data_IF_678884305680
#
_entry.id   IF_678884305680
#
_cell.length_a   1.000
_cell.length_b   1.000
_cell.length_c   1.000
_cell.angle_alpha   90.00
_cell.angle_beta   90.00
_cell.angle_gamma   90.00
#
_symmetry.space_group_name_H-M   'P 1'
#
loop_
_entity.id
_entity.type
_entity.pdbx_description
1 polymer ?
#
# COMPACT_ATOMS: atom_id res chain seq x y z
N UNK A 1 -44.59 11.77 -48.68
CA UNK A 1 -43.57 12.12 -47.23
C UNK A 1 -43.05 10.89 -46.78
N UNK A 2 -41.82 11.09 -47.05
CA UNK A 2 -40.66 9.77 -46.50
C UNK A 2 -40.19 9.98 -45.04
N UNK A 3 -40.84 9.45 -44.02
CA UNK A 3 -40.08 8.79 -42.50
C UNK A 3 -38.62 9.63 -42.56
N UNK A 4 -38.36 10.40 -41.82
CA UNK A 4 -36.78 10.29 -41.90
C UNK A 4 -36.36 9.04 -40.74
N UNK A 5 -35.00 8.84 -41.21
CA UNK A 5 -34.23 7.43 -40.07
C UNK A 5 -34.42 7.58 -39.45
N UNK A 6 -33.86 6.68 -38.35
CA UNK A 6 -34.31 6.58 -36.92
C UNK A 6 -32.16 7.40 -36.01
N UNK A 7 -32.02 8.13 -36.01
CA UNK A 7 -30.95 8.89 -35.34
C UNK A 7 -30.08 7.64 -34.72
N UNK A 8 -29.12 7.49 -34.83
CA UNK A 8 -27.65 6.35 -34.61
C UNK A 8 -27.78 6.90 -33.31
N UNK A 9 -27.94 5.98 -32.07
CA UNK A 9 -27.36 6.23 -30.96
C UNK A 9 -25.99 5.93 -30.79
N UNK A 10 -25.01 6.88 -31.41
CA UNK A 10 -23.59 7.20 -31.40
C UNK A 10 -23.45 6.93 -29.63
N UNK A 11 -22.76 5.77 -29.36
CA UNK A 11 -22.96 5.56 -27.43
C UNK A 11 -21.16 6.06 -27.57
N UNK A 12 -21.37 7.25 -27.29
CA UNK A 12 -20.36 8.02 -26.71
C UNK A 12 -19.71 7.49 -24.90
N UNK A 13 -18.94 6.43 -25.34
CA UNK A 13 -18.33 6.41 -23.76
C UNK A 13 -18.48 6.94 -23.09
N UNK A 14 -18.86 7.64 -22.01
CA UNK A 14 -19.07 8.39 -21.04
C UNK A 14 -17.54 9.21 -20.23
N UNK A 15 -17.46 9.96 -20.40
CA UNK A 15 -16.08 10.97 -20.65
C UNK A 15 -15.51 10.25 -18.95
N UNK A 16 -16.19 9.56 -17.91
CA UNK A 16 -16.31 9.14 -16.86
C UNK A 16 -14.80 8.41 -16.13
N UNK A 17 -14.98 7.66 -17.82
CA UNK A 17 -14.08 6.36 -17.39
C UNK A 17 -12.21 6.88 -17.57
N UNK A 18 -12.11 7.61 -18.44
CA UNK A 18 -10.82 8.12 -18.67
C UNK A 18 -10.08 9.01 -17.36
N UNK A 19 -10.66 10.00 -16.41
CA UNK A 19 -10.59 10.73 -15.32
C UNK A 19 -10.04 9.65 -14.53
N UNK A 20 -11.40 9.11 -14.00
CA UNK A 20 -10.48 7.68 -12.67
C UNK A 20 -9.80 6.58 -12.65
N UNK A 21 -9.51 6.25 -14.65
CA UNK A 21 -8.52 5.70 -14.45
C UNK A 21 -6.95 6.32 -14.35
N UNK A 22 -7.36 7.59 -14.53
CA UNK A 22 -6.01 7.96 -14.38
C UNK A 22 -5.60 8.24 -13.34
N UNK A 23 -6.57 8.33 -11.76
CA UNK A 23 -6.86 8.73 -10.94
C UNK A 23 -6.07 7.48 -10.27
N UNK A 24 -6.39 5.95 -10.34
CA UNK A 24 -6.54 4.61 -10.18
C UNK A 24 -5.15 4.63 -10.80
N UNK A 25 -4.32 4.59 -11.46
CA UNK A 25 -3.25 4.57 -12.09
C UNK A 25 -1.81 5.21 -11.17
N UNK A 26 -2.50 6.56 -11.07
CA UNK A 26 -1.84 7.56 -10.51
C UNK A 26 -1.49 7.19 -8.91
N UNK A 27 -2.77 6.62 -7.90
CA UNK A 27 -2.75 5.83 -6.62
C UNK A 27 -2.02 4.35 -6.99
N UNK A 28 -2.18 3.75 -7.56
CA UNK A 28 -1.32 2.10 -8.20
C UNK A 28 0.21 2.67 -8.09
N UNK A 29 0.81 3.83 -9.01
CA UNK A 29 1.86 3.68 -9.21
C UNK A 29 2.61 4.34 -7.72
N UNK A 30 1.67 5.27 -6.96
CA UNK A 30 2.14 5.76 -5.48
C UNK A 30 2.32 4.27 -4.38
N UNK A 31 1.38 3.60 -4.64
CA UNK A 31 1.26 2.37 -3.96
C UNK A 31 2.48 1.54 -4.12
N UNK A 32 2.87 1.34 -5.20
CA UNK A 32 3.85 0.59 -5.72
C UNK A 32 5.21 1.11 -5.14
N UNK A 33 4.98 2.51 -5.61
CA UNK A 33 6.67 3.09 -4.92
C UNK A 33 6.59 3.09 -2.98
N UNK A 34 5.62 2.71 -2.62
CA UNK A 34 5.38 2.92 -0.85
C UNK A 34 5.60 1.26 -0.65
N UNK A 35 5.42 0.18 -1.56
CA UNK A 35 5.45 -1.30 -1.12
C UNK A 35 6.90 -0.98 -1.94
N UNK A 36 7.66 -1.17 -2.57
CA UNK A 36 8.92 -1.08 -2.64
C UNK A 36 9.99 -0.46 -1.97
N UNK A 37 9.62 0.88 -1.04
CA UNK A 37 10.47 1.34 -0.18
C UNK A 37 10.34 0.62 1.01
N UNK A 38 9.17 0.17 1.92
CA UNK A 38 9.19 -0.80 3.08
C UNK A 38 9.73 -2.42 2.38
N UNK A 39 9.91 -2.61 1.33
CA UNK A 39 10.30 -4.11 1.03
C UNK A 39 11.88 -3.81 0.89
N UNK A 40 12.27 -2.99 0.52
CA UNK A 40 14.01 -2.94 0.27
C UNK A 40 14.14 -2.64 1.74
N UNK A 41 13.83 -1.82 2.85
CA UNK A 41 14.07 -1.79 4.02
C UNK A 41 14.53 -2.54 4.69
N UNK A 42 13.41 -3.87 4.63
CA UNK A 42 13.09 -5.10 5.31
C UNK A 42 14.22 -5.88 4.63
N UNK A 43 14.59 -5.59 3.23
CA UNK A 43 15.56 -6.34 2.86
C UNK A 43 16.63 -6.10 2.81
N UNK A 44 17.35 -4.86 3.31
CA UNK A 44 18.34 -4.19 3.94
C UNK A 44 18.91 -4.82 5.36
N UNK A 45 17.51 -4.67 5.91
CA UNK A 45 17.68 -5.45 7.80
C UNK A 45 17.75 -7.10 7.75
N UNK A 46 17.27 -7.90 6.54
CA UNK A 46 17.64 -8.68 6.58
C UNK A 46 19.21 -9.53 6.18
N UNK A 47 19.45 -8.62 5.43
CA UNK A 47 20.97 -8.58 5.09
C UNK A 47 21.63 -8.61 5.71
N UNK A 48 21.51 -7.63 6.61
CA UNK A 48 22.36 -7.15 7.72
C UNK A 48 22.48 -8.21 9.00
N UNK A 49 21.67 -8.83 8.96
CA UNK A 49 20.86 -10.16 9.80
C UNK A 49 21.54 -11.68 9.02
N UNK A 50 22.04 -11.43 7.81
CA UNK A 50 22.53 -12.38 7.19
C UNK A 50 21.67 -13.47 7.05
N UNK A 51 20.36 -13.04 6.79
CA UNK A 51 19.22 -13.92 6.59
C UNK A 51 18.44 -13.27 5.93
N UNK A 52 18.29 -13.42 4.27
CA UNK A 52 18.14 -12.67 3.30
C UNK A 52 16.74 -12.86 3.47
N UNK A 53 15.24 -12.54 2.83
CA UNK A 53 14.23 -12.33 3.04
C UNK A 53 13.19 -13.10 3.97
N UNK A 54 13.95 -13.33 5.10
CA UNK A 54 13.79 -13.92 6.48
C UNK A 54 11.94 -13.09 6.70
N UNK A 55 12.31 -11.74 7.26
CA UNK A 55 11.09 -10.65 7.24
C UNK A 55 10.09 -11.36 6.65
N UNK A 56 10.10 -11.09 5.32
CA UNK A 56 8.43 -10.92 4.51
C UNK A 56 8.46 -12.96 4.31
N UNK A 57 9.16 -13.59 4.59
CA UNK A 57 8.72 -15.11 4.83
C UNK A 57 8.07 -15.02 5.87
N UNK A 58 8.22 -14.91 7.49
CA UNK A 58 8.04 -14.61 8.70
C UNK A 58 6.78 -14.48 8.69
N UNK A 59 6.47 -13.28 8.26
CA UNK A 59 5.56 -12.36 7.99
C UNK A 59 3.61 -13.60 7.24
N UNK A 60 4.69 -13.72 5.88
CA UNK A 60 3.63 -14.83 5.36
C UNK A 60 3.01 -15.73 5.97
N UNK A 61 3.68 -16.19 7.01
CA UNK A 61 3.41 -17.76 8.16
C UNK A 61 2.15 -17.18 8.91
N UNK A 62 2.66 -15.71 9.55
CA UNK A 62 1.76 -15.35 10.07
C UNK A 62 0.53 -14.60 9.36
N UNK A 63 0.78 -14.38 8.36
CA UNK A 63 -1.28 -14.04 7.53
C UNK A 63 -1.45 -15.28 7.59
N UNK A 64 -1.06 -16.38 7.48
CA UNK A 64 -1.39 -18.09 6.48
C UNK A 64 -1.86 -18.69 8.39
N UNK A 65 -1.38 -17.88 9.37
CA UNK A 65 -1.96 -18.17 10.88
C UNK A 65 -3.28 -17.57 11.04
N UNK A 66 -3.27 -16.17 10.91
CA UNK A 66 -4.55 -15.64 11.43
C UNK A 66 -5.57 -16.02 10.31
N UNK A 67 -5.63 -16.15 8.85
CA UNK A 67 -6.49 -17.15 8.03
C UNK A 67 -6.48 -18.28 8.71
N UNK A 68 -6.36 -18.89 9.29
CA UNK A 68 -6.45 -20.16 9.57
C UNK A 68 -6.94 -20.06 10.96
N UNK A 69 -7.68 -18.91 11.79
CA UNK A 69 -7.88 -18.50 12.87
C UNK A 69 -7.03 -18.80 14.26
N UNK A 70 -5.84 -18.58 13.68
CA UNK A 70 -5.11 -18.30 14.91
C UNK A 70 -4.13 -19.42 15.21
N UNK A 71 -4.41 -20.47 14.17
CA UNK A 71 -3.46 -21.94 14.53
C UNK A 71 -2.14 -21.65 14.09
N UNK A 72 -1.40 -22.36 14.84
CA UNK A 72 0.05 -21.80 13.98
C UNK A 72 0.82 -21.33 14.46
N UNK A 73 0.02 -19.75 15.41
CA UNK A 73 0.58 -18.60 15.52
C UNK A 73 1.58 -18.97 16.52
N UNK A 74 1.74 -19.82 17.45
CA UNK A 74 2.53 -20.26 18.34
C UNK A 74 3.92 -20.89 18.11
N UNK A 75 4.06 -21.53 16.54
CA UNK A 75 5.08 -22.20 16.38
C UNK A 75 5.80 -20.91 15.04
N UNK A 76 5.55 -19.40 15.49
CA UNK A 76 6.14 -18.79 14.24
C UNK A 76 7.64 -17.85 14.69
N UNK A 77 8.07 -18.30 15.92
CA UNK A 77 9.22 -18.35 16.16
C UNK A 77 10.52 -19.11 15.86
N UNK A 78 10.06 -20.21 15.50
CA UNK A 78 11.29 -21.33 14.94
C UNK A 78 10.27 -21.61 13.45
N UNK A 79 9.33 -21.00 12.84
CA UNK A 79 8.94 -20.93 11.58
C UNK A 79 10.55 -21.09 10.34
N UNK A 80 10.83 -22.01 9.44
CA UNK A 80 11.87 -21.86 9.18
C UNK A 80 11.82 -21.46 7.73
N UNK A 81 12.61 -20.14 7.10
CA UNK A 81 12.58 -19.71 5.73
C UNK A 81 11.74 -20.43 4.22
N UNK A 82 10.47 -19.57 4.32
CA UNK A 82 9.79 -20.72 2.95
C UNK A 82 9.35 -19.61 1.48
N UNK A 83 10.15 -20.41 0.47
CA UNK A 83 9.88 -18.60 -0.20
C UNK A 83 8.55 -19.08 -0.42
N UNK A 84 7.56 -19.49 -0.43
CA UNK A 84 6.03 -20.06 -0.81
C UNK A 84 5.41 -18.69 0.28
N UNK A 85 5.48 -18.59 1.62
CA UNK A 85 5.22 -17.44 2.47
C UNK A 85 5.70 -16.07 1.74
N UNK A 86 6.88 -15.93 1.62
CA UNK A 86 7.65 -14.73 1.48
C UNK A 86 6.50 -14.34 0.08
N UNK A 87 6.27 -15.05 -0.91
CA UNK A 87 5.64 -14.78 -2.05
C UNK A 87 4.10 -14.46 -1.27
N UNK A 88 3.23 -15.25 -0.46
CA UNK A 88 2.11 -14.95 -0.54
C UNK A 88 2.00 -13.76 0.48
N UNK A 89 2.84 -13.11 1.40
CA UNK A 89 3.14 -11.81 1.93
C UNK A 89 3.53 -11.17 0.90
N UNK A 90 4.46 -10.82 0.00
CA UNK A 90 4.46 -10.06 -1.03
C UNK A 90 3.48 -9.61 -2.37
N UNK A 91 2.78 -10.88 -2.25
CA UNK A 91 1.49 -10.07 -2.77
C UNK A 91 0.51 -9.39 -2.20
N UNK A 92 0.03 -9.72 -1.42
CA UNK A 92 -0.81 -9.61 -0.24
C UNK A 92 -0.80 -7.54 0.01
N UNK A 93 1.28 -7.48 0.65
CA UNK A 93 1.50 -6.35 0.71
C UNK A 93 1.86 -5.49 -0.55
N UNK A 94 1.82 -5.92 -1.61
CA UNK A 94 1.81 -4.84 -2.70
C UNK A 94 0.31 -4.69 -3.16
N UNK A 95 -0.68 -5.30 -2.77
CA UNK A 95 -2.13 -5.44 -2.90
C UNK A 95 -2.32 -4.52 -1.99
N UNK A 96 -1.76 -4.63 -0.84
CA UNK A 96 -2.61 -3.56 0.14
C UNK A 96 -2.22 -2.09 0.15
N UNK A 97 -1.07 -1.94 -0.40
CA UNK A 97 -0.43 -0.44 -1.14
C UNK A 97 -1.04 -0.35 -1.95
N UNK A 98 -1.48 0.00 -3.21
CA UNK A 98 -2.31 -0.13 -3.87
C UNK A 98 -3.52 0.37 -4.16
N UNK A 99 -4.02 -0.26 -3.05
CA UNK A 99 -5.77 0.12 -2.81
C UNK A 99 -5.12 1.41 -1.45
N UNK A 100 -4.05 1.75 -0.87
CA UNK A 100 -3.85 2.56 -0.08
C UNK A 100 -3.38 3.55 -0.91
N UNK A 101 -2.72 3.41 -1.93
CA UNK A 101 -2.19 4.52 -2.92
C UNK A 101 -3.18 5.10 -3.61
N UNK A 102 -4.53 4.44 -3.66
CA UNK A 102 -5.83 4.56 -4.87
C UNK A 102 -6.14 5.53 -3.87
N UNK A 103 -6.69 5.03 -2.33
CA UNK A 103 -7.30 5.90 -1.52
C UNK A 103 -7.06 6.83 -1.31
N UNK A 104 -5.53 7.29 -1.08
CA UNK A 104 -4.96 8.76 -1.38
C UNK A 104 -4.66 9.45 -2.45
N UNK A 105 -4.72 9.26 -3.37
CA UNK A 105 -5.21 9.34 -5.02
C UNK A 105 -6.66 9.64 -5.17
N UNK A 106 -7.73 9.42 -4.76
CA UNK A 106 -8.72 9.91 -4.66
C UNK A 106 -9.13 10.98 -4.26
N UNK A 107 -8.25 10.94 -2.62
CA UNK A 107 -8.61 11.78 -1.53
C UNK A 107 -7.95 13.20 -1.89
N UNK A 108 -6.79 13.21 -2.72
CA UNK A 108 -6.02 14.29 -3.55
C UNK A 108 -6.84 14.74 -4.44
N UNK A 109 -7.53 14.09 -6.12
CA UNK A 109 -8.28 14.42 -6.29
C UNK A 109 -9.70 15.36 -5.98
N UNK A 110 -10.63 15.01 -4.96
CA UNK A 110 -10.97 15.74 -3.77
C UNK A 110 -10.73 17.11 -3.15
N UNK A 111 -9.65 16.61 -2.55
CA UNK A 111 -8.89 18.18 -2.29
C UNK A 111 -8.76 18.98 -3.16
N UNK A 112 -8.27 19.00 -4.29
CA UNK A 112 -8.66 19.90 -5.57
C UNK A 112 -9.65 20.60 -5.30
N UNK A 113 -10.61 20.52 -4.86
CA UNK A 113 -12.15 20.69 -5.04
C UNK A 113 -12.58 21.35 -3.72
N UNK A 114 -11.70 21.04 -2.37
CA UNK A 114 -12.03 21.27 -1.32
C UNK A 114 -11.00 21.97 -0.49
N UNK A 115 -10.09 22.96 -0.69
CA UNK A 115 -8.77 23.13 0.39
C UNK A 115 -9.04 22.85 1.57
N UNK A 116 -7.81 22.09 2.40
CA UNK A 116 -7.59 21.38 3.35
C UNK A 116 -7.67 19.74 3.56
N UNK A 117 -8.36 19.19 2.84
CA UNK A 117 -8.48 17.60 2.53
C UNK A 117 -7.03 17.17 2.20
N UNK A 118 -5.92 17.56 2.35
CA UNK A 118 -4.72 16.89 1.79
C UNK A 118 -4.02 16.53 2.81
N UNK A 119 -4.44 17.43 4.15
CA UNK A 119 -4.26 16.50 5.51
C UNK A 119 -4.66 15.49 5.66
N UNK A 120 -5.77 15.02 5.22
CA UNK A 120 -6.55 13.60 5.02
C UNK A 120 -5.93 12.72 4.60
N UNK A 121 -5.71 13.12 3.58
CA UNK A 121 -4.54 11.87 2.25
C UNK A 121 -3.19 11.89 3.68
N UNK A 122 -2.60 12.65 4.13
CA UNK A 122 -1.46 12.44 4.99
C UNK A 122 -2.25 11.44 6.17
N UNK A 123 -3.00 11.57 6.93
CA UNK A 123 -3.58 11.33 7.75
C UNK A 123 -4.02 9.39 7.86
N UNK A 124 -4.87 9.61 6.21
CA UNK A 124 -5.00 7.90 5.88
C UNK A 124 -3.51 7.08 5.96
N UNK A 125 -2.43 8.29 5.18
CA UNK A 125 -1.27 7.36 5.61
C UNK A 125 -0.82 6.86 6.69
N UNK A 126 -0.67 8.00 7.62
CA UNK A 126 -0.38 7.83 9.10
C UNK A 126 -1.33 6.86 9.74
N UNK A 127 -2.56 6.80 10.25
CA UNK A 127 -3.16 5.24 10.32
C UNK A 127 -2.92 4.38 9.86
N UNK A 128 -3.04 4.35 8.18
CA UNK A 128 -2.66 3.05 7.90
C UNK A 128 -1.57 2.12 8.18
N UNK A 129 -0.52 2.91 8.28
CA UNK A 129 0.90 2.86 9.05
C UNK A 129 0.63 2.15 10.39
N UNK A 130 0.01 3.20 11.19
CA UNK A 130 -0.45 2.81 13.08
C UNK A 130 -1.04 1.60 12.52
N UNK A 131 -1.94 1.29 11.52
CA UNK A 131 -2.77 -0.06 11.73
C UNK A 131 -2.34 -1.38 10.84
N UNK A 132 -1.53 -1.16 10.59
CA UNK A 132 -0.25 -2.11 9.73
C UNK A 132 0.59 -2.24 10.53
N UNK A 133 1.19 -1.32 11.35
CA UNK A 133 2.17 -1.76 12.67
C UNK A 133 1.52 -2.51 13.45
N UNK A 134 0.36 -2.43 13.84
CA UNK A 134 -0.73 -2.90 14.81
C UNK A 134 -1.13 -4.29 14.58
N UNK A 135 -0.90 -4.65 13.16
CA UNK A 135 -1.67 -6.05 13.14
C UNK A 135 -0.28 -6.64 12.85
N UNK A 136 0.41 -6.02 12.51
CA UNK A 136 1.94 -6.71 12.46
C UNK A 136 2.27 -7.19 13.94
N UNK A 137 1.80 -6.25 14.89
CA UNK A 137 2.06 -6.50 16.70
C UNK A 137 1.39 -7.46 17.06
N UNK A 138 -0.18 -8.19 15.90
CA UNK A 138 -1.34 -8.81 16.87
C UNK A 138 -0.24 -10.04 16.47
N UNK A 139 0.58 -10.31 15.49
CA UNK A 139 1.23 -11.42 14.95
C UNK A 139 2.33 -11.28 15.53
N UNK A 140 3.13 -10.68 16.46
CA UNK A 140 4.35 -10.10 17.26
C UNK A 140 4.55 -11.15 18.54
N UNK A 141 3.33 -11.40 19.03
CA UNK A 141 2.96 -12.11 20.05
C UNK A 141 4.39 -13.60 20.15
N UNK A 142 4.82 -13.79 18.52
CA UNK A 142 5.42 -14.66 17.97
C UNK A 142 6.37 -14.74 17.18
N UNK A 143 6.81 -13.79 16.53
CA UNK A 143 7.43 -13.41 15.21
C UNK A 143 9.13 -12.77 15.64
N UNK A 144 8.92 -11.65 16.24
CA UNK A 144 10.16 -11.01 16.17
C UNK A 144 11.30 -9.92 17.14
N UNK A 145 11.81 -11.12 17.58
CA UNK A 145 13.33 -10.75 18.17
C UNK A 145 14.23 -10.18 17.04
N UNK A 146 14.06 -10.18 15.84
CA UNK A 146 14.82 -9.69 14.82
C UNK A 146 14.71 -8.29 14.35
N UNK A 147 13.14 -7.58 14.25
CA UNK A 147 12.50 -6.77 13.63
C UNK A 147 11.89 -5.68 15.15
N UNK A 148 13.09 -4.69 15.10
CA UNK A 148 12.43 -3.42 16.32
C UNK A 148 11.27 -2.89 15.73
N UNK A 149 10.33 -1.99 16.57
CA UNK A 149 9.33 -0.90 16.94
C UNK A 149 10.09 0.07 15.79
N UNK A 150 11.70 0.51 15.85
CA UNK A 150 11.88 1.69 15.32
C UNK A 150 12.31 1.23 13.95
N UNK A 151 12.66 0.07 13.04
CA UNK A 151 12.63 -0.64 11.83
C UNK A 151 11.44 -0.62 11.37
N UNK A 152 9.90 -0.56 12.08
CA UNK A 152 8.85 -0.96 11.35
C UNK A 152 8.20 0.59 11.30
N UNK A 153 8.93 2.22 12.03
CA UNK A 153 8.62 3.09 11.87
C UNK A 153 9.22 3.38 10.63
N UNK A 154 10.57 3.19 10.84
CA UNK A 154 11.42 3.51 9.69
C UNK A 154 10.70 3.48 8.16
N UNK A 155 10.12 2.43 7.85
CA UNK A 155 9.52 1.62 6.67
C UNK A 155 8.49 2.54 6.69
N UNK A 156 7.47 2.33 7.49
CA UNK A 156 6.34 3.21 7.16
C UNK A 156 6.67 4.88 7.14
N UNK A 157 7.80 5.62 7.73
CA UNK A 157 8.33 6.92 7.16
C UNK A 157 8.63 7.30 5.83
N UNK A 158 9.36 5.86 5.38
CA UNK A 158 10.30 5.66 3.68
C UNK A 158 9.12 5.31 3.25
N UNK A 159 7.94 4.86 3.22
CA UNK A 159 6.67 4.43 2.55
C UNK A 159 6.19 5.74 2.03
N UNK A 160 5.56 6.57 3.45
CA UNK A 160 4.99 7.98 3.46
C UNK A 160 6.04 9.05 2.70
N UNK A 161 7.17 8.74 2.66
CA UNK A 161 8.31 9.69 1.94
C UNK A 161 7.89 9.35 0.64
N UNK A 162 8.02 8.20 0.01
CA UNK A 162 8.19 7.42 -1.40
C UNK A 162 6.82 7.70 -2.01
N UNK A 163 5.36 7.59 -1.56
CA UNK A 163 4.64 7.91 -1.67
C UNK A 163 3.80 9.43 -1.90
N UNK A 164 4.18 9.91 -1.03
CA UNK A 164 3.87 11.68 -1.26
C UNK A 164 5.27 12.44 -2.10
N UNK A 165 6.45 11.77 -2.34
CA UNK A 165 7.62 12.19 -3.26
C UNK A 165 6.96 12.22 -5.02
N UNK A 166 5.99 10.94 -4.66
CA UNK A 166 5.59 10.70 -6.11
C UNK A 166 4.17 11.60 -6.06
N UNK A 167 3.51 12.03 -5.39
CA UNK A 167 2.82 12.79 -5.61
C UNK A 167 2.99 14.05 -6.05
N UNK A 168 3.58 14.72 -4.90
CA UNK A 168 4.44 15.61 -5.59
C UNK A 168 5.28 16.06 -6.83
N UNK A 169 6.01 14.89 -7.19
CA UNK A 169 6.81 15.86 -8.80
C UNK A 169 5.22 15.18 -9.44
N UNK A 170 4.05 14.65 -9.42
CA UNK A 170 3.35 14.74 -10.31
C UNK A 170 2.25 15.94 -10.67
N UNK A 171 2.04 16.66 -9.55
CA UNK A 171 1.34 17.70 -8.89
C UNK A 171 2.14 18.76 -8.18
N UNK A 172 3.34 19.60 -8.56
CA UNK A 172 3.79 20.14 -8.09
C UNK A 172 2.39 21.70 -7.39
N UNK A 173 1.79 22.21 -8.19
CA UNK A 173 0.57 23.22 -7.87
C UNK A 173 0.16 22.60 -6.67
N UNK A 174 0.11 21.68 -5.98
CA UNK A 174 -0.64 20.86 -4.59
C UNK A 174 0.14 21.94 -3.87
N UNK A 175 1.55 22.12 -3.35
CA UNK A 175 2.05 22.40 -2.45
C UNK A 175 2.15 23.89 -2.42
N UNK A 176 1.88 24.46 -3.89
CA UNK A 176 2.66 26.18 -3.91
C UNK A 176 0.94 26.90 -3.28
N UNK A 177 0.37 25.95 -2.41
CA UNK A 177 -0.82 26.57 -1.34
C UNK A 177 -0.76 26.35 0.02
N UNK A 178 0.06 25.61 0.53
CA UNK A 178 0.33 25.23 1.69
C UNK A 178 1.31 26.24 2.44
#
# INVERSE_FOLDING_TARGET
>A
MAAAPPAAFTGSALPVNHHLRRVLAEGAASGVAGALAVALWFLLRDLLEGRPFHTPSALGHGLTALLKGGQGLAALPDAPYAASMMYVYTVVHVLFFIGAGAACSFLLNYARRNPGYELYAVLLLATLGMWSTFLSMMLVGVVLSAVTIVDILIAHLLAALAMGAYFWRRHPEVIAGL
#
